data_IF_328493502022
#
_entry.id   IF_328493502022
#
_cell.length_a   1.000
_cell.length_b   1.000
_cell.length_c   1.000
_cell.angle_alpha   90.00
_cell.angle_beta   90.00
_cell.angle_gamma   90.00
#
_symmetry.space_group_name_H-M   'P 1'
#
loop_
_entity.id
_entity.type
_entity.pdbx_description
1 polymer ?
#
# COMPACT_ATOMS: atom_id res chain seq x y z
N UNK A 1 -15.53 12.85 4.00
CA UNK A 1 -14.14 12.43 3.11
C UNK A 1 -13.39 11.18 3.19
N UNK A 2 -13.24 10.42 2.55
CA UNK A 2 -12.41 9.19 2.92
C UNK A 2 -11.31 9.03 2.07
N UNK A 3 -9.74 8.80 2.82
CA UNK A 3 -8.87 8.40 2.48
C UNK A 3 -8.55 7.14 2.14
N UNK A 4 -8.89 6.71 0.61
CA UNK A 4 -8.56 4.93 0.26
C UNK A 4 -7.15 4.53 -0.12
N UNK A 5 -6.28 3.81 1.15
CA UNK A 5 -5.61 3.47 1.07
C UNK A 5 -4.98 2.19 1.18
N UNK A 6 -4.06 1.84 0.51
CA UNK A 6 -3.21 0.77 -0.12
C UNK A 6 -1.88 0.23 0.94
N UNK A 7 -1.97 -0.47 2.17
CA UNK A 7 -0.53 -0.59 2.27
C UNK A 7 -0.19 -2.11 1.71
N UNK A 8 1.64 -1.96 2.14
CA UNK A 8 2.73 -2.96 1.23
C UNK A 8 3.71 -3.11 2.23
N UNK A 9 3.69 -4.69 2.22
CA UNK A 9 4.79 -4.72 2.96
C UNK A 9 4.70 -6.53 3.18
N UNK A 10 6.18 -7.22 3.09
CA UNK A 10 6.28 -8.04 2.99
C UNK A 10 6.10 -9.29 4.14
N UNK A 11 5.96 -8.51 5.54
CA UNK A 11 5.65 -8.71 6.54
C UNK A 11 4.15 -8.80 7.19
N UNK A 12 3.51 -10.14 7.17
CA UNK A 12 1.89 -10.04 7.44
C UNK A 12 1.79 -8.79 9.18
N UNK A 13 2.94 -9.10 10.29
CA UNK A 13 2.38 -8.69 11.51
C UNK A 13 2.55 -6.86 11.56
N UNK A 14 3.65 -6.35 10.30
CA UNK A 14 3.69 -5.08 10.00
C UNK A 14 2.34 -4.50 9.97
N UNK A 15 2.23 -5.28 8.24
CA UNK A 15 0.52 -4.78 7.76
C UNK A 15 0.05 -4.46 9.17
N UNK A 16 -0.45 -5.86 9.90
CA UNK A 16 -1.30 -5.43 10.34
C UNK A 16 -1.14 -4.61 12.09
N UNK A 17 0.16 -4.29 12.13
CA UNK A 17 0.18 -3.21 12.81
C UNK A 17 -0.16 -1.76 12.36
N UNK A 18 0.67 -1.48 11.56
CA UNK A 18 0.27 -0.39 10.45
C UNK A 18 -1.38 -0.29 10.56
N UNK A 19 -1.96 -1.26 10.24
CA UNK A 19 -3.53 -1.35 10.12
C UNK A 19 -4.39 -0.81 11.45
N UNK A 20 -3.87 -1.67 12.32
CA UNK A 20 -4.52 -1.04 14.04
C UNK A 20 -4.02 0.16 14.27
N UNK A 21 -2.56 1.27 13.77
CA UNK A 21 -2.73 2.64 13.95
C UNK A 21 -3.46 3.61 12.80
N UNK A 22 -3.63 2.92 12.03
CA UNK A 22 -4.54 3.70 11.16
C UNK A 22 -6.04 3.60 11.42
N UNK A 23 -6.76 2.58 12.23
CA UNK A 23 -7.89 2.50 12.76
C UNK A 23 -8.44 3.79 13.60
N UNK A 24 -7.07 4.26 14.06
CA UNK A 24 -7.21 5.69 15.17
C UNK A 24 -8.03 6.79 14.06
N UNK A 25 -7.92 6.82 12.78
CA UNK A 25 -7.90 8.09 11.65
C UNK A 25 -9.46 7.45 11.21
N UNK A 26 -10.57 7.65 11.41
CA UNK A 26 -12.16 7.63 10.52
C UNK A 26 -12.10 7.72 9.40
N UNK A 27 -11.33 8.65 8.94
CA UNK A 27 -10.94 9.00 7.22
C UNK A 27 -10.35 7.90 6.47
N UNK A 28 -9.57 6.94 7.07
CA UNK A 28 -8.89 5.81 6.36
C UNK A 28 -9.51 4.58 6.29
N UNK A 29 -9.49 4.65 4.93
CA UNK A 29 -9.95 3.12 4.57
C UNK A 29 -9.29 2.16 3.90
N UNK A 30 -8.97 1.53 4.54
CA UNK A 30 -7.86 -0.23 3.72
C UNK A 30 -8.20 -0.72 2.94
N UNK A 31 -8.43 -0.26 1.62
CA UNK A 31 -8.85 -1.03 0.13
C UNK A 31 -8.28 -2.58 -0.22
N UNK A 32 -7.05 -2.40 0.06
CA UNK A 32 -5.98 -3.61 -0.09
C UNK A 32 -4.95 -3.50 0.81
N UNK A 33 -4.18 -4.97 0.81
CA UNK A 33 -3.02 -5.23 1.65
C UNK A 33 -2.23 -6.14 0.53
N UNK A 34 -0.86 -5.99 0.34
CA UNK A 34 -0.10 -6.34 -0.75
C UNK A 34 1.01 -6.92 -0.07
N UNK A 35 1.80 -8.22 -0.19
CA UNK A 35 3.22 -8.79 0.17
C UNK A 35 3.92 -8.41 -0.96
N UNK A 36 3.63 -7.20 -1.73
CA UNK A 36 5.14 -7.63 -2.98
C UNK A 36 4.48 -6.29 -3.62
N UNK A 37 5.33 -6.08 -4.54
CA UNK A 37 5.47 -4.88 -5.65
C UNK A 37 4.60 -5.76 -6.55
N UNK A 38 4.56 -6.87 -7.10
CA UNK A 38 3.85 -6.86 -8.24
C UNK A 38 2.32 -6.81 -7.84
N UNK A 39 1.98 -7.33 -6.62
CA UNK A 39 0.66 -7.18 -6.18
C UNK A 39 0.53 -5.84 -5.75
N UNK A 40 1.34 -5.12 -5.63
CA UNK A 40 1.15 -3.54 -5.16
C UNK A 40 0.89 -2.74 -6.49
N UNK A 41 1.59 -2.69 -7.64
CA UNK A 41 0.99 -2.13 -8.73
C UNK A 41 -0.19 -2.58 -9.36
N UNK A 42 -0.50 -3.87 -9.27
CA UNK A 42 -1.80 -4.47 -9.60
C UNK A 42 -2.99 -3.81 -8.77
N UNK A 43 -2.86 -3.75 -7.73
CA UNK A 43 -3.78 -2.91 -6.84
C UNK A 43 -4.01 -1.68 -6.89
N UNK A 44 -2.90 -0.88 -6.92
CA UNK A 44 -2.96 0.80 -7.23
C UNK A 44 -3.87 0.82 -8.36
N UNK A 45 -3.28 -0.18 -9.72
CA UNK A 45 -4.09 0.35 -10.96
C UNK A 45 -5.44 -0.20 -11.19
N UNK A 46 -6.24 -0.67 -10.25
CA UNK A 46 -7.57 -1.31 -10.04
C UNK A 46 -7.84 -0.63 -8.84
N UNK A 47 -7.39 -0.47 -7.72
CA UNK A 47 -7.86 0.47 -6.63
C UNK A 47 -8.08 1.95 -7.14
N UNK A 48 -6.75 2.75 -7.89
CA UNK A 48 -6.48 3.62 -7.73
C UNK A 48 -6.63 4.76 -6.34
N UNK A 49 -6.20 4.37 -4.99
CA UNK A 49 -5.93 4.60 -3.72
C UNK A 49 -5.38 6.03 -4.20
N UNK A 50 -6.00 6.77 -3.13
CA UNK A 50 -5.16 8.43 -2.10
C UNK A 50 -4.28 8.44 -2.00
N UNK A 51 -3.56 7.10 -1.38
CA UNK A 51 -2.50 6.87 -0.39
C UNK A 51 -1.80 5.51 -0.27
N UNK A 52 -0.62 5.11 -0.45
CA UNK A 52 -0.35 3.94 -0.41
C UNK A 52 1.25 3.66 0.43
N UNK A 53 1.09 3.13 1.79
CA UNK A 53 2.02 3.07 2.45
C UNK A 53 2.97 1.72 2.12
N UNK A 54 4.05 1.75 1.87
CA UNK A 54 5.06 1.45 0.72
C UNK A 54 6.34 0.67 1.63
N UNK A 55 6.58 -0.36 1.99
CA UNK A 55 8.11 -0.27 2.38
C UNK A 55 9.06 -0.93 1.37
N UNK A 56 10.08 0.41 1.43
CA UNK A 56 10.85 -0.07 0.35
C UNK A 56 12.15 -0.77 0.33
N UNK A 57 11.71 -1.30 1.42
CA UNK A 57 13.11 -2.54 1.99
C UNK A 57 12.90 -4.10 2.26
N UNK A 58 11.70 -4.09 1.57
CA UNK A 58 11.22 -5.72 1.15
C UNK A 58 12.29 -6.05 0.14
N UNK A 59 12.80 -7.87 0.48
CA UNK A 59 14.03 -8.63 -0.61
C UNK A 59 13.03 -8.88 -2.05
N UNK A 60 14.28 -8.23 -2.88
CA UNK A 60 13.85 -8.64 -4.09
C UNK A 60 12.54 -7.40 -4.55
N UNK A 61 12.12 -6.44 -3.81
CA UNK A 61 11.58 -5.44 -4.44
C UNK A 61 12.12 -4.31 -4.62
N UNK A 62 11.63 -3.39 -5.77
CA UNK A 62 12.14 -2.03 -5.95
C UNK A 62 10.96 -0.96 -5.48
N UNK A 63 10.93 -0.62 -4.75
CA UNK A 63 9.66 0.89 -4.31
C UNK A 63 9.93 1.55 -5.71
N UNK A 64 11.15 1.71 -6.26
CA UNK A 64 10.84 2.70 -7.17
C UNK A 64 10.20 2.47 -8.23
N UNK A 65 10.32 1.21 -9.04
CA UNK A 65 9.57 0.70 -9.64
C UNK A 65 7.93 0.61 -9.56
N UNK A 66 7.31 0.72 -8.38
CA UNK A 66 6.02 1.22 -8.03
C UNK A 66 5.82 2.49 -7.69
N UNK A 67 6.33 3.54 -7.57
CA UNK A 67 6.66 4.85 -7.75
C UNK A 67 6.22 4.99 -9.02
N UNK A 68 7.26 4.40 -9.83
CA UNK A 68 7.42 4.50 -11.75
C UNK A 68 6.19 4.34 -12.29
N UNK A 69 5.32 3.16 -11.86
CA UNK A 69 3.65 2.74 -12.18
C UNK A 69 3.11 3.55 -11.59
N UNK A 70 3.38 4.57 -10.67
CA UNK A 70 2.22 5.35 -10.08
C UNK A 70 1.91 6.85 -10.84
N UNK A 71 3.22 7.01 -11.93
CA UNK A 71 3.71 7.89 -12.41
C UNK A 71 2.52 7.77 -13.82
N UNK A 72 2.54 6.69 -14.18
CA UNK A 72 1.81 6.19 -15.56
C UNK A 72 0.23 6.51 -15.40
N UNK A 73 -0.21 6.70 -14.03
CA UNK A 73 -1.91 6.72 -14.02
C UNK A 73 -2.66 7.86 -14.20
#
# INVERSE_FOLDING_TARGET
MTIRTILVDDEPLAIKGLEMRLQAFEDVEIVDRCANGREAIKSIKTHKPDLVFLDIQMPGFDGFSVIGALADM
#
